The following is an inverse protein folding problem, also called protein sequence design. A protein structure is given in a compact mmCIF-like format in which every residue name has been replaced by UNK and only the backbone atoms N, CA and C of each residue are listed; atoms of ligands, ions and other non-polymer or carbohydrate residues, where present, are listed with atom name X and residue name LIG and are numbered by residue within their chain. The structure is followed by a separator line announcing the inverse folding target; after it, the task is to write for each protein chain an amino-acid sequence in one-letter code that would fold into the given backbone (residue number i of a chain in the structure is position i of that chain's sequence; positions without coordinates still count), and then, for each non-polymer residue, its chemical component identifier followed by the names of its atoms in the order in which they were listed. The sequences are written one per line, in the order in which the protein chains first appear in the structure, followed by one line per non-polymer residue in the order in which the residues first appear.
data_IF_729458721453
#
_entry.id   IF_729458721453
#
_cell.length_a   1.000
_cell.length_b   1.000
_cell.length_c   1.000
_cell.angle_alpha   90.00
_cell.angle_beta   90.00
_cell.angle_gamma   90.00
#
_symmetry.space_group_name_H-M   'P 1'
#
loop_
_entity.id
_entity.type
_entity.pdbx_description
1 polymer ?
#
# COMPACT_ATOMS: atom_id res chain seq x y z
N UNK A 1 10.80 20.26 -7.52
CA UNK A 1 10.07 20.05 -5.95
C UNK A 1 11.11 20.00 -4.82
N UNK A 2 12.42 19.63 -5.19
CA UNK A 2 13.76 19.71 -4.76
C UNK A 2 14.86 21.25 -4.61
N UNK A 3 14.35 21.84 -5.78
CA UNK A 3 15.10 22.80 -5.67
C UNK A 3 14.35 23.73 -4.83
N UNK A 4 13.17 23.56 -4.84
CA UNK A 4 12.52 24.46 -3.80
C UNK A 4 12.19 24.52 -2.38
N UNK A 5 13.30 23.28 -2.01
CA UNK A 5 13.14 22.94 -0.28
C UNK A 5 15.08 22.49 0.13
N UNK A 6 15.42 23.25 0.14
CA UNK A 6 16.92 22.99 1.09
C UNK A 6 17.24 21.89 1.99
N UNK A 7 16.34 21.73 3.03
CA UNK A 7 16.45 20.99 4.19
C UNK A 7 15.81 19.45 3.22
N UNK A 8 15.29 19.40 2.49
CA UNK A 8 14.34 17.86 1.88
C UNK A 8 15.44 17.78 1.11
N UNK A 9 16.07 18.66 0.43
CA UNK A 9 17.38 17.73 -0.55
C UNK A 9 18.10 17.33 0.20
N UNK A 10 18.78 18.41 1.24
CA UNK A 10 20.05 17.89 2.15
C UNK A 10 19.64 16.60 2.64
N UNK A 11 18.25 16.33 3.33
CA UNK A 11 17.95 15.18 3.82
C UNK A 11 18.01 13.87 2.90
N UNK A 12 18.18 13.87 1.64
CA UNK A 12 17.89 12.93 0.50
C UNK A 12 19.01 12.56 -0.23
N UNK A 13 20.18 13.62 -0.09
CA UNK A 13 21.59 13.72 -0.09
C UNK A 13 22.18 12.99 0.83
N UNK A 14 21.83 13.33 2.17
CA UNK A 14 22.12 12.42 3.46
C UNK A 14 22.35 10.73 3.11
N UNK A 15 21.03 10.32 2.90
CA UNK A 15 20.52 8.81 2.65
C UNK A 15 21.03 8.29 1.54
N UNK A 16 21.66 9.22 0.85
CA UNK A 16 22.56 8.57 -0.83
C UNK A 16 23.85 8.14 -0.37
N UNK A 17 23.94 6.96 -1.17
CA UNK A 17 25.14 6.45 -1.09
C UNK A 17 25.27 5.80 -2.67
N UNK A 18 26.81 6.48 -3.25
CA UNK A 18 27.26 5.78 -4.41
C UNK A 18 28.20 4.90 -4.30
N UNK A 19 27.80 3.57 -4.75
CA UNK A 19 28.81 2.48 -4.95
C UNK A 19 28.98 1.97 -5.82
N UNK A 20 29.87 0.68 -6.07
CA UNK A 20 30.05 0.67 -7.67
C UNK A 20 29.18 -0.80 -8.34
N UNK A 21 27.95 -0.40 -7.54
CA UNK A 21 27.20 -1.27 -7.95
C UNK A 21 25.73 -0.65 -8.23
N UNK A 22 26.17 0.77 -8.19
CA UNK A 22 25.42 1.94 -8.82
C UNK A 22 24.73 2.72 -7.20
N UNK A 23 23.84 3.63 -7.31
CA UNK A 23 23.01 4.53 -6.31
C UNK A 23 22.26 3.74 -5.59
N UNK A 24 22.33 3.71 -4.08
CA UNK A 24 21.76 3.47 -2.95
C UNK A 24 21.11 4.53 -1.94
N UNK A 25 19.80 3.99 -1.96
CA UNK A 25 19.19 5.00 -0.71
C UNK A 25 19.08 4.09 0.75
N UNK A 26 18.77 4.65 1.56
CA UNK A 26 18.97 4.18 2.66
C UNK A 26 18.15 5.40 3.58
N UNK A 27 16.44 5.46 3.45
CA UNK A 27 15.71 5.55 3.94
C UNK A 27 15.18 5.63 5.12
N UNK A 28 15.18 6.23 6.20
CA UNK A 28 14.47 6.37 7.53
C UNK A 28 13.23 5.39 7.51
N UNK A 29 13.27 3.88 7.91
CA UNK A 29 12.01 2.89 7.32
C UNK A 29 11.03 3.31 8.49
N UNK A 30 11.59 3.39 9.61
CA UNK A 30 10.96 3.80 10.95
C UNK A 30 9.36 5.08 10.28
N UNK A 31 10.30 5.88 9.84
CA UNK A 31 9.48 6.74 9.06
C UNK A 31 8.52 6.56 8.12
N UNK A 32 9.18 5.63 7.28
CA UNK A 32 8.24 5.15 6.24
C UNK A 32 7.28 4.06 6.78
N UNK A 33 7.16 3.70 7.36
CA UNK A 33 6.35 2.62 8.58
C UNK A 33 5.16 3.50 8.67
N UNK A 34 5.36 4.54 9.48
CA UNK A 34 4.49 5.33 10.80
C UNK A 34 4.11 6.35 9.22
N UNK A 35 4.09 6.33 8.13
CA UNK A 35 3.75 7.07 6.94
C UNK A 35 2.86 5.97 6.12
N UNK A 36 3.28 4.77 6.10
CA UNK A 36 2.65 3.98 5.37
C UNK A 36 1.12 3.37 6.78
N UNK A 37 1.55 3.22 7.79
CA UNK A 37 0.48 2.74 8.85
C UNK A 37 -0.71 4.18 8.82
N UNK A 38 -0.22 5.04 8.79
CA UNK A 38 -1.10 5.79 8.08
C UNK A 38 -1.91 6.57 7.39
N UNK A 39 -1.68 6.22 5.99
CA UNK A 39 -2.83 6.14 4.61
C UNK A 39 -2.93 4.77 4.86
N UNK A 40 -2.92 3.65 5.36
CA UNK A 40 -3.49 2.63 5.29
C UNK A 40 -4.53 2.57 6.39
N UNK A 41 -4.42 3.08 7.66
CA UNK A 41 -6.04 3.89 8.24
C UNK A 41 -6.84 4.38 7.71
N UNK A 42 -6.53 5.02 6.74
CA UNK A 42 -7.19 6.19 6.38
C UNK A 42 -8.03 5.77 4.75
N UNK A 43 -6.98 4.49 4.38
CA UNK A 43 -7.92 3.62 3.59
C UNK A 43 -9.23 2.80 3.87
N UNK A 44 -8.95 2.20 4.97
CA UNK A 44 -9.14 1.22 6.09
C UNK A 44 -10.59 2.08 6.48
N UNK A 45 -10.62 2.83 7.09
CA UNK A 45 -12.11 3.63 7.45
C UNK A 45 -12.41 4.45 6.09
N UNK A 46 -12.04 4.48 5.43
CA UNK A 46 -12.42 5.24 3.98
C UNK A 46 -13.16 3.95 3.27
N UNK A 47 -12.85 2.75 2.63
CA UNK A 47 -13.23 1.59 2.33
C UNK A 47 -13.99 0.95 3.39
N UNK A 48 -13.59 0.52 4.26
CA UNK A 48 -14.04 -0.65 4.98
C UNK A 48 -15.10 -0.05 6.37
N UNK A 49 -15.02 0.94 6.94
CA UNK A 49 -15.03 2.10 7.76
C UNK A 49 -15.00 1.31 9.28
N UNK A 50 -13.53 1.28 9.18
CA UNK A 50 -13.06 0.66 10.47
C UNK A 50 -11.97 1.76 10.71
N UNK A 51 -12.32 2.13 12.00
CA UNK A 51 -10.94 2.88 12.57
C UNK A 51 -10.07 1.90 13.54
N UNK A 52 -8.83 1.79 13.12
CA UNK A 52 -7.61 1.42 13.96
C UNK A 52 -6.75 2.40 14.70
N UNK A 53 -7.07 2.17 15.83
CA UNK A 53 -6.23 3.21 17.06
C UNK A 53 -4.88 2.10 17.66
N UNK A 54 -5.06 0.61 17.51
CA UNK A 54 -3.58 0.22 17.70
C UNK A 54 -2.55 -0.05 16.14
N UNK A 55 -1.48 -0.90 17.02
CA UNK A 55 -0.63 -0.67 15.64
C UNK A 55 -0.84 -1.76 15.21
N UNK A 56 -0.59 -2.14 13.68
CA UNK A 56 -0.71 -3.04 12.60
C UNK A 56 -0.08 -4.41 13.20
N UNK A 57 -0.27 -5.64 12.95
CA UNK A 57 -0.05 -6.88 13.22
C UNK A 57 1.63 -6.85 11.85
N UNK A 58 1.70 -6.55 10.79
CA UNK A 58 2.81 -6.35 9.48
C UNK A 58 2.44 -5.13 8.78
N UNK A 59 3.50 -4.45 8.59
CA UNK A 59 3.73 -3.76 7.53
C UNK A 59 4.68 -3.26 6.96
N UNK A 60 4.44 -4.26 5.47
CA UNK A 60 5.35 -4.62 4.66
C UNK A 60 5.52 -3.56 3.70
N UNK A 61 7.02 -3.29 3.29
CA UNK A 61 7.38 -2.35 2.28
C UNK A 61 8.42 -3.21 1.02
N UNK A 62 7.98 -2.93 0.36
CA UNK A 62 9.53 -3.36 -0.84
C UNK A 62 9.23 -3.11 -2.23
N UNK A 63 9.79 -3.30 -2.89
CA UNK A 63 9.98 -2.59 -4.47
C UNK A 63 9.18 -4.07 -5.13
N UNK A 64 8.58 -3.78 -5.78
CA UNK A 64 7.78 -5.04 -6.61
C UNK A 64 8.73 -5.68 -6.90
N UNK A 65 9.80 -5.29 -7.86
CA UNK A 65 10.78 -6.04 -8.70
C UNK A 65 11.62 -7.15 -7.90
N UNK A 66 11.28 -6.91 -6.44
CA UNK A 66 12.27 -7.95 -5.97
C UNK A 66 11.03 -9.07 -5.49
N UNK A 67 9.80 -9.06 -5.92
CA UNK A 67 8.77 -10.28 -6.00
C UNK A 67 8.75 -11.51 -7.17
N UNK A 68 8.45 -12.46 -6.91
CA UNK A 68 8.60 -13.56 -7.72
C UNK A 68 7.29 -13.22 -8.15
N UNK A 69 7.03 -13.70 -9.43
CA UNK A 69 5.70 -13.93 -9.97
C UNK A 69 4.56 -14.12 -9.41
N UNK A 70 4.90 -15.46 -8.58
CA UNK A 70 3.77 -15.82 -7.53
C UNK A 70 3.66 -14.84 -6.59
N UNK A 71 4.36 -14.21 -5.76
CA UNK A 71 4.29 -13.35 -4.80
C UNK A 71 3.37 -11.78 -5.14
N UNK A 72 4.07 -11.13 -6.45
CA UNK A 72 3.15 -10.81 -7.04
C UNK A 72 1.84 -10.76 -7.46
N UNK A 73 1.66 -12.07 -8.18
CA UNK A 73 0.40 -12.35 -8.17
C UNK A 73 -0.24 -12.66 -6.64
N UNK A 74 -0.08 -13.20 -5.79
CA UNK A 74 -0.51 -12.89 -4.18
C UNK A 74 -0.96 -11.80 -4.24
N UNK A 75 -0.13 -10.45 -4.18
CA UNK A 75 -0.16 -9.19 -3.63
C UNK A 75 -1.18 -8.81 -4.39
N UNK A 76 -1.45 -8.93 -5.55
CA UNK A 76 -2.05 -8.18 -6.11
C UNK A 76 -3.80 -8.85 -6.53
N UNK A 77 -3.92 -9.99 -5.67
CA UNK A 77 -5.11 -10.39 -6.06
C UNK A 77 -5.51 -10.91 -4.28
N UNK A 78 -6.77 -10.63 -4.01
CA UNK A 78 -7.53 -10.83 -2.59
C UNK A 78 -8.30 -12.51 -2.62
N UNK A 79 -7.48 -13.03 -2.01
CA UNK A 79 -7.40 -14.71 -1.91
C UNK A 79 -7.33 -15.31 -3.01
N UNK A 80 -6.71 -16.74 -2.69
CA UNK A 80 -6.65 -18.15 -3.57
C UNK A 80 -8.28 -18.59 -4.42
N UNK A 81 -9.01 -17.91 -4.23
CA UNK A 81 -10.66 -18.01 -5.10
C UNK A 81 -10.85 -18.77 -3.65
N UNK A 82 -10.85 -18.66 -2.41
CA UNK A 82 -11.48 -19.11 -1.79
C UNK A 82 -11.56 -17.99 -1.13
N UNK A 83 -13.21 -17.34 -0.98
CA UNK A 83 -13.98 -16.59 -0.69
C UNK A 83 -13.41 -15.64 0.61
N UNK A 84 -12.92 -14.41 -0.86
CA UNK A 84 -12.99 -13.38 -0.33
C UNK A 84 -13.82 -12.76 1.02
N UNK A 85 -13.96 -12.66 2.07
CA UNK A 85 -14.55 -12.11 3.17
C UNK A 85 -15.27 -11.20 2.77
N UNK A 86 -16.62 -11.09 2.64
CA UNK A 86 -17.69 -10.25 2.04
C UNK A 86 -17.40 -8.84 2.83
N UNK A 87 -17.00 -7.85 2.44
CA UNK A 87 -16.94 -6.52 2.78
C UNK A 87 -18.16 -6.15 3.47
N UNK A 88 -18.33 -5.56 4.87
CA UNK A 88 -19.67 -4.77 5.84
C UNK A 88 -20.50 -4.82 4.81
N UNK A 89 -21.65 -4.67 5.27
CA UNK A 89 -23.18 -4.31 4.49
C UNK A 89 -22.86 -2.67 4.97
N UNK A 90 -23.00 -1.89 3.55
CA UNK A 90 -22.86 -0.67 3.17
C UNK A 90 -21.52 0.24 3.81
N UNK A 91 -20.28 -0.32 3.59
CA UNK A 91 -19.35 0.19 3.15
C UNK A 91 -19.06 -0.04 1.84
N UNK A 92 -18.20 0.85 1.51
CA UNK A 92 -17.52 1.14 -0.07
C UNK A 92 -17.27 -0.12 -0.61
N UNK A 93 -16.24 -0.77 -0.24
CA UNK A 93 -16.34 -1.90 -0.27
C UNK A 93 -16.42 -2.94 -0.95
N UNK A 94 -17.98 -3.14 -0.35
CA UNK A 94 -19.38 -3.50 -0.87
C UNK A 94 -19.90 -2.91 -2.24
N UNK A 95 -20.23 -1.55 -2.41
CA UNK A 95 -20.66 -0.58 -3.18
C UNK A 95 -19.35 -1.26 -4.53
N UNK A 96 -18.42 -1.13 -4.09
CA UNK A 96 -17.68 -1.41 -5.47
C UNK A 96 -17.55 -2.67 -5.82
N UNK A 97 -17.96 -3.73 -5.08
CA UNK A 97 -18.40 -4.99 -5.52
C UNK A 97 -19.55 -5.01 -6.74
N UNK A 98 -20.26 -4.23 -6.94
CA UNK A 98 -21.47 -4.02 -7.42
C UNK A 98 -21.17 -2.94 -8.50
N UNK A 99 -20.31 -1.82 -7.88
CA UNK A 99 -20.21 -0.84 -9.42
C UNK A 99 -19.10 -1.18 -10.08
N UNK A 100 -18.31 -1.96 -9.57
CA UNK A 100 -16.97 -1.92 -10.30
C UNK A 100 -16.11 -1.32 -9.24
N UNK A 101 -14.55 -1.24 -9.89
CA UNK A 101 -13.37 -0.68 -9.17
C UNK A 101 -13.01 0.63 -9.98
N UNK A 102 -12.37 1.34 -9.39
CA UNK A 102 -12.13 2.45 -10.71
C UNK A 102 -10.95 2.45 -11.59
N UNK A 103 -10.75 2.03 -12.68
CA UNK A 103 -8.90 1.72 -13.21
C UNK A 103 -9.65 0.50 -14.28
N UNK A 104 -8.38 0.07 -14.45
CA UNK A 104 -8.67 -1.84 -15.19
C UNK A 104 -8.18 -2.81 -14.35
N UNK A 105 -7.60 -2.32 -12.88
CA UNK A 105 -7.42 -3.63 -12.19
C UNK A 105 -8.84 -3.98 -11.29
N UNK A 106 -9.42 -5.23 -11.60
CA UNK A 106 -10.14 -5.47 -10.05
C UNK A 106 -9.47 -5.56 -8.78
N UNK A 107 -10.36 -5.20 -8.16
CA UNK A 107 -9.79 -4.68 -6.44
C UNK A 107 -8.90 -3.62 -6.08
N UNK A 108 -8.36 -3.09 -7.26
CA UNK A 108 -7.55 -2.03 -6.93
C UNK A 108 -8.48 -0.53 -7.57
N UNK A 109 -8.12 0.46 -6.33
CA UNK A 109 -8.58 1.84 -6.60
C UNK A 109 -7.77 2.38 -7.34
N UNK A 110 -7.33 2.50 -8.71
CA UNK A 110 -6.57 3.63 -9.64
C UNK A 110 -7.01 5.48 -9.00
N UNK A 111 -5.87 5.83 -8.21
CA UNK A 111 -6.33 7.08 -7.07
C UNK A 111 -5.56 8.16 -8.96
N UNK A 112 -4.50 7.43 -8.79
CA UNK A 112 -3.37 8.18 -10.18
C UNK A 112 -2.67 7.39 -10.83
N UNK A 113 -3.45 6.98 -12.42
CA UNK A 113 -2.90 6.21 -12.97
C UNK A 113 -0.95 5.90 -12.77
N UNK A 114 -0.10 5.17 -13.19
CA UNK A 114 1.13 5.09 -12.81
C UNK A 114 1.98 5.88 -11.85
N UNK A 115 0.94 6.15 -10.66
CA UNK A 115 1.08 6.81 -9.56
C UNK A 115 0.88 6.30 -8.17
N UNK A 116 -0.04 6.28 -7.87
CA UNK A 116 -0.88 6.18 -7.36
C UNK A 116 -2.45 4.79 -6.78
N UNK A 117 -1.93 3.60 -6.50
CA UNK A 117 -3.32 2.24 -6.23
C UNK A 117 -3.39 1.96 -5.07
N UNK A 118 -4.34 1.66 -4.91
CA UNK A 118 -4.64 0.87 -3.29
C UNK A 118 -5.76 -0.02 -3.66
N UNK A 119 -5.58 -0.82 -2.31
CA UNK A 119 -6.73 -2.20 -2.40
C UNK A 119 -7.02 -1.78 -0.64
N UNK A 120 -8.31 -2.28 -0.28
CA UNK A 120 -8.63 -2.64 1.00
C UNK A 120 -9.71 -3.81 0.82
N UNK A 121 -9.94 -4.44 2.33
CA UNK A 121 -10.95 -5.71 2.01
C UNK A 121 -10.42 -6.66 3.08
N UNK A 122 -10.69 -7.78 3.20
CA UNK A 122 -10.71 -8.76 4.39
C UNK A 122 -10.17 -9.42 3.74
N UNK A 123 -9.11 -10.09 4.49
CA UNK A 123 -8.83 -11.52 4.54
C UNK A 123 -9.03 -12.66 5.76
N UNK A 124 -7.68 -12.75 6.12
CA UNK A 124 -7.64 -13.29 7.72
C UNK A 124 -7.50 -12.56 8.78
N UNK A 125 -7.59 -11.27 8.71
CA UNK A 125 -7.77 -10.00 9.25
C UNK A 125 -8.23 -8.63 7.93
N UNK A 126 -8.10 -7.30 8.37
CA UNK A 126 -8.13 -5.97 7.40
C UNK A 126 -6.60 -5.80 6.90
N UNK A 127 -6.41 -6.08 5.60
CA UNK A 127 -5.90 -5.65 4.52
C UNK A 127 -6.25 -4.44 4.00
N UNK A 128 -4.57 -3.77 4.09
CA UNK A 128 -4.83 -2.29 3.12
C UNK A 128 -3.23 -2.67 2.29
N UNK A 129 -3.21 -2.61 0.75
CA UNK A 129 -2.50 -2.87 -0.13
C UNK A 129 -2.08 -1.90 -0.75
N UNK A 130 -1.01 -1.19 -1.10
CA UNK A 130 -0.81 -0.10 -1.77
C UNK A 130 0.27 0.19 -2.72
N UNK A 131 0.05 0.83 -3.86
CA UNK A 131 1.44 1.17 -5.19
C UNK A 131 1.72 2.15 -5.08
N UNK A 132 2.96 2.65 -5.09
CA UNK A 132 3.32 3.80 -5.16
C UNK A 132 4.53 4.29 -6.43
N UNK A 133 3.69 4.37 -7.33
CA UNK A 133 4.91 4.51 -8.72
C UNK A 133 4.71 3.70 -9.57
N UNK A 134 3.82 2.46 -9.12
CA UNK A 134 4.09 1.15 -10.12
C UNK A 134 5.91 0.48 -9.60
N UNK A 135 6.59 0.97 -8.56
CA UNK A 135 7.37 0.51 -7.95
C UNK A 135 8.03 0.54 -6.52
N UNK A 136 7.07 0.83 -5.52
CA UNK A 136 6.86 0.41 -4.35
C UNK A 136 5.96 -0.03 -3.83
N UNK A 137 5.43 -1.38 -3.51
CA UNK A 137 4.41 -1.75 -3.14
C UNK A 137 4.26 -2.09 -1.37
N UNK A 138 3.19 -1.86 -0.52
CA UNK A 138 3.23 -1.82 0.81
C UNK A 138 1.90 -2.39 0.85
N UNK A 139 2.19 -3.39 2.12
CA UNK A 139 0.53 -4.07 2.90
C UNK A 139 1.03 -3.45 4.21
N UNK A 140 -0.23 -3.20 4.62
CA UNK A 140 -0.64 -3.38 6.37
C UNK A 140 -2.04 -4.48 6.54
N UNK A 141 -1.37 -5.09 7.64
CA UNK A 141 -2.88 -5.74 8.18
C UNK A 141 -2.53 -5.68 9.91
N UNK A 142 -3.97 -5.79 10.12
CA UNK A 142 -4.74 -5.65 11.20
C UNK A 142 -5.27 -7.51 11.44
N UNK A 143 -5.60 -7.67 12.43
CA UNK A 143 -6.28 -8.30 13.43
C UNK A 143 -7.78 -8.01 13.53
N UNK A 144 -8.98 -8.75 13.59
CA UNK A 144 -10.17 -8.51 14.35
C UNK A 144 -10.18 -7.70 15.08
#
# INVERSE_FOLDING_TARGET
MLARSPALASSMAAIRSITENGTMFHPDMDRVRRIITKIARAHAAYELHEHFEHEPLAVDVFPLSLLSDQALLNFENFGDGKLAMWPDVGSRAMQRLLEGYPGDRPGWVVVQKGRYRYMAGVEDGSVVRMVLSEYLGCEVTWDF
#
